data_IF_139006129814
#
_entry.id   IF_139006129814
#
_cell.length_a   1.000
_cell.length_b   1.000
_cell.length_c   1.000
_cell.angle_alpha   90.00
_cell.angle_beta   90.00
_cell.angle_gamma   90.00
#
_symmetry.space_group_name_H-M   'P 1'
#
loop_
_entity.id
_entity.type
_entity.pdbx_description
1 polymer ?
#
# COMPACT_ATOMS: atom_id res chain seq x y z
N UNK A 1 -3.59 14.37 -7.23
CA UNK A 1 -4.74 14.34 -7.06
C UNK A 1 -5.47 15.80 -7.13
N UNK A 2 -5.44 17.23 -6.20
CA UNK A 2 -5.40 18.01 -6.62
C UNK A 2 -5.59 18.44 -7.74
N UNK A 3 -4.55 18.64 -8.76
CA UNK A 3 -4.42 19.09 -10.30
C UNK A 3 -5.59 18.57 -10.89
N UNK A 4 -5.80 17.29 -11.04
CA UNK A 4 -6.45 16.13 -11.82
C UNK A 4 -8.07 16.64 -11.67
N UNK A 5 -8.03 16.92 -10.19
CA UNK A 5 -9.83 17.44 -9.52
C UNK A 5 -10.22 18.99 -10.06
N UNK A 6 -8.82 19.10 -9.89
CA UNK A 6 -9.51 20.93 -10.96
C UNK A 6 -8.94 21.07 -12.14
N UNK A 7 -8.98 20.04 -13.17
CA UNK A 7 -8.79 19.33 -14.75
C UNK A 7 -7.52 20.28 -15.30
N UNK A 8 -6.65 20.72 -14.28
CA UNK A 8 -5.46 21.09 -14.48
C UNK A 8 -4.05 20.05 -14.67
N UNK A 9 -4.76 18.72 -14.76
CA UNK A 9 -3.73 17.81 -15.01
C UNK A 9 -4.63 16.78 -15.72
N UNK A 10 -4.75 15.47 -16.63
CA UNK A 10 -5.43 14.76 -17.21
C UNK A 10 -5.39 13.36 -15.85
N UNK A 11 -3.98 12.69 -15.66
CA UNK A 11 -3.71 11.94 -14.59
C UNK A 11 -2.94 12.20 -14.38
N UNK A 12 -2.25 10.88 -13.06
CA UNK A 12 -1.61 10.89 -12.26
C UNK A 12 -0.58 9.18 -11.90
N UNK A 13 0.28 9.39 -11.92
CA UNK A 13 1.03 8.27 -11.49
C UNK A 13 1.17 7.94 -10.01
N UNK A 14 0.93 7.02 -9.40
CA UNK A 14 1.40 7.02 -8.57
C UNK A 14 1.46 5.70 -7.58
N UNK A 15 2.13 5.13 -6.17
CA UNK A 15 1.83 3.23 -5.52
C UNK A 15 0.60 3.37 -5.61
N UNK A 16 0.30 2.06 -5.85
CA UNK A 16 -1.25 1.49 -5.50
C UNK A 16 -1.92 1.60 -3.75
N UNK A 17 -0.83 1.73 -2.62
CA UNK A 17 -1.37 1.95 -1.60
C UNK A 17 -1.48 2.98 -1.29
N UNK A 18 -1.01 4.43 -1.82
CA UNK A 18 -1.44 5.52 -1.56
C UNK A 18 -2.39 5.91 -2.36
N UNK A 19 -2.96 5.85 -3.68
CA UNK A 19 -4.27 6.04 -4.26
C UNK A 19 -5.51 4.99 -3.54
N UNK A 20 -5.54 3.74 -3.36
CA UNK A 20 -6.60 3.02 -2.35
C UNK A 20 -6.70 3.98 -0.84
N UNK A 21 -5.78 3.96 -0.09
CA UNK A 21 -5.65 4.76 1.01
C UNK A 21 -6.65 6.54 0.64
N UNK A 22 -6.55 6.38 -0.50
CA UNK A 22 -7.01 7.93 -0.41
C UNK A 22 -8.47 7.95 -0.78
N UNK A 23 -8.77 6.82 -1.89
CA UNK A 23 -10.04 6.15 -2.37
C UNK A 23 -10.91 5.71 -0.83
N UNK A 24 -10.40 5.14 -0.59
CA UNK A 24 -10.94 4.75 0.79
C UNK A 24 -11.27 5.60 2.08
N UNK A 25 -10.39 6.52 2.48
CA UNK A 25 -10.90 8.16 3.30
C UNK A 25 -11.93 9.00 2.48
N UNK A 26 -11.44 9.25 1.03
CA UNK A 26 -12.77 10.14 0.45
C UNK A 26 -13.52 9.40 -0.58
N UNK A 27 -14.92 8.75 -0.06
CA UNK A 27 -15.72 7.60 -0.32
C UNK A 27 -16.50 8.97 -1.27
N UNK A 28 -16.65 9.83 -1.58
CA UNK A 28 -17.02 10.99 -2.96
C UNK A 28 -16.11 11.32 -3.25
N UNK A 29 -15.34 10.79 -3.81
CA UNK A 29 -13.74 11.54 -4.75
C UNK A 29 -14.26 11.36 -6.25
N UNK A 30 -13.99 12.26 -7.28
CA UNK A 30 -14.55 11.93 -8.93
C UNK A 30 -13.64 10.99 -9.48
N UNK A 31 -12.49 10.72 -8.66
CA UNK A 31 -11.43 9.63 -9.21
C UNK A 31 -11.52 8.28 -8.93
N UNK A 32 -11.15 7.57 -10.14
CA UNK A 32 -11.01 6.11 -10.85
C UNK A 32 -9.74 5.85 -10.97
N UNK A 33 -9.80 4.54 -10.92
CA UNK A 33 -8.13 3.73 -11.24
C UNK A 33 -8.49 3.70 -13.08
N UNK A 34 -7.60 3.88 -14.03
CA UNK A 34 -7.53 3.95 -15.30
C UNK A 34 -6.64 2.68 -15.75
N UNK A 35 -5.60 2.21 -14.96
CA UNK A 35 -4.63 1.53 -15.32
C UNK A 35 -3.71 0.88 -13.49
N UNK A 36 -3.49 0.11 -13.96
CA UNK A 36 -2.41 -0.87 -12.73
C UNK A 36 -1.38 -1.30 -13.63
N UNK A 37 -0.18 -0.80 -12.72
CA UNK A 37 0.97 -1.49 -13.99
C UNK A 37 0.78 -3.27 -13.39
N UNK A 38 1.23 -4.58 -14.25
CA UNK A 38 1.99 -5.66 -13.84
C UNK A 38 2.65 -5.98 -13.38
N UNK A 39 3.75 -5.16 -13.20
CA UNK A 39 4.64 -5.95 -12.40
C UNK A 39 4.65 -5.76 -11.14
N UNK A 40 5.08 -6.92 -10.87
CA UNK A 40 5.06 -7.65 -9.36
C UNK A 40 5.35 -7.61 -8.06
N UNK A 41 7.14 -6.42 -8.40
CA UNK A 41 8.04 -6.03 -8.06
C UNK A 41 8.21 -5.14 -7.13
N UNK A 42 7.03 -4.52 -6.91
CA UNK A 42 6.47 -3.05 -5.73
C UNK A 42 6.38 -3.28 -4.13
N UNK A 43 6.61 -4.59 -3.89
CA UNK A 43 6.09 -4.54 -2.30
C UNK A 43 6.67 -3.82 -1.69
N UNK A 44 5.72 -2.89 -0.75
CA UNK A 44 6.81 -1.88 0.49
C UNK A 44 7.32 -2.82 1.54
N UNK A 45 8.47 -2.76 2.39
CA UNK A 45 9.33 -3.59 2.67
C UNK A 45 9.86 -2.00 4.01
N UNK A 46 9.71 -2.42 5.30
CA UNK A 46 11.28 -2.54 5.88
C UNK A 46 12.37 -1.96 5.76
N UNK A 47 12.48 -1.05 5.60
CA UNK A 47 14.24 -0.46 5.57
C UNK A 47 15.38 -0.15 6.38
N UNK A 48 16.58 -0.96 6.29
CA UNK A 48 16.91 -1.13 7.92
C UNK A 48 18.65 -0.71 7.02
N UNK A 49 19.21 -0.26 8.14
CA UNK A 49 20.30 -0.08 8.26
C UNK A 49 21.37 -1.48 7.78
N UNK A 50 22.36 -1.17 6.92
CA UNK A 50 23.60 -2.36 7.00
C UNK A 50 24.29 -2.56 8.34
N UNK A 51 24.48 -3.84 8.37
CA UNK A 51 24.87 -4.91 9.75
C UNK A 51 24.01 -4.67 10.82
N UNK A 52 22.69 -4.78 10.41
CA UNK A 52 21.58 -5.30 11.58
C UNK A 52 21.19 -6.38 11.54
N UNK A 53 21.77 -7.62 11.01
CA UNK A 53 21.21 -8.60 10.98
C UNK A 53 20.13 -8.92 11.57
N UNK A 54 20.49 -9.06 13.14
CA UNK A 54 19.68 -9.54 14.00
C UNK A 54 18.33 -9.19 14.39
N UNK A 55 18.61 -7.53 13.79
CA UNK A 55 17.33 -6.96 14.16
C UNK A 55 16.37 -7.03 13.27
N UNK A 56 16.90 -7.44 11.76
CA UNK A 56 15.85 -7.51 10.21
C UNK A 56 15.26 -8.95 10.61
N UNK A 57 15.88 -10.04 11.42
CA UNK A 57 15.46 -11.58 11.77
C UNK A 57 14.82 -11.23 12.33
N UNK A 58 14.30 -10.49 13.67
CA UNK A 58 13.41 -10.09 14.32
C UNK A 58 12.48 -9.30 13.78
N UNK A 59 12.54 -8.53 13.14
CA UNK A 59 11.54 -8.18 11.98
C UNK A 59 10.70 -8.90 11.33
N UNK A 60 11.21 -9.75 10.61
CA UNK A 60 10.73 -10.18 9.75
C UNK A 60 10.37 -12.06 10.14
N UNK A 61 10.92 -12.53 11.16
CA UNK A 61 9.89 -13.20 12.74
C UNK A 61 8.33 -12.56 12.96
N UNK A 62 8.71 -11.59 13.45
CA UNK A 62 7.29 -10.71 13.90
C UNK A 62 6.39 -10.53 13.03
N UNK A 63 6.92 -9.89 11.65
CA UNK A 63 5.53 -9.61 10.30
C UNK A 63 5.40 -10.98 9.79
N UNK A 64 6.09 -12.17 9.60
CA UNK A 64 5.36 -13.81 9.65
C UNK A 64 4.48 -13.99 10.55
N UNK A 65 4.59 -13.61 11.63
CA UNK A 65 3.50 -13.77 12.67
C UNK A 65 2.28 -12.89 12.58
N UNK A 66 2.04 -11.51 12.56
CA UNK A 66 1.31 -10.92 11.84
C UNK A 66 0.77 -11.46 10.17
N UNK A 67 1.11 -12.18 10.03
CA UNK A 67 0.24 -12.71 8.60
C UNK A 67 -0.03 -13.97 8.55
N UNK A 68 0.35 -14.22 9.78
CA UNK A 68 -0.32 -16.06 9.56
C UNK A 68 -1.41 -15.78 10.96
N UNK A 69 -1.42 -14.73 11.72
CA UNK A 69 -2.63 -14.40 12.68
C UNK A 69 -3.71 -13.51 11.50
N UNK A 70 -3.68 -13.16 10.56
CA UNK A 70 -4.60 -12.26 9.17
C UNK A 70 -4.30 -10.97 10.02
N UNK A 71 -3.73 -10.26 10.66
CA UNK A 71 -3.28 -9.08 11.36
C UNK A 71 -3.30 -8.24 10.33
N UNK A 72 -2.49 -8.24 9.00
CA UNK A 72 -2.40 -7.48 8.39
C UNK A 72 -3.21 -7.45 6.98
N UNK A 73 -4.13 -8.86 6.84
CA UNK A 73 -5.06 -8.88 6.02
C UNK A 73 -6.58 -7.34 6.75
N UNK A 74 -6.68 -7.79 8.07
CA UNK A 74 -7.31 -6.63 8.65
C UNK A 74 -7.12 -5.25 8.29
N UNK A 75 -5.84 -5.00 8.71
CA UNK A 75 -5.40 -3.96 8.88
C UNK A 75 -5.46 -3.04 7.03
N UNK A 76 -5.35 -4.18 6.33
CA UNK A 76 -5.51 -3.95 4.64
C UNK A 76 -6.92 -3.38 4.18
N UNK A 77 -7.89 -4.06 4.67
CA UNK A 77 -9.09 -3.66 4.56
C UNK A 77 -9.46 -2.33 5.69
N UNK A 78 -9.04 -2.42 6.77
CA UNK A 78 -9.43 -0.62 7.12
C UNK A 78 -8.59 0.19 6.82
N UNK A 79 -7.38 0.15 5.72
CA UNK A 79 -6.99 1.28 5.68
C UNK A 79 -6.96 1.10 4.17
N UNK A 80 -7.05 0.10 3.57
CA UNK A 80 -7.01 0.74 1.60
C UNK A 80 -8.43 -0.30 1.46
N UNK A 81 -9.40 -0.49 1.99
CA UNK A 81 -10.48 -1.45 1.73
C UNK A 81 -10.50 -2.42 0.86
N UNK A 82 -9.20 -3.25 1.11
CA UNK A 82 -9.54 -4.45 0.38
C UNK A 82 -7.75 -5.40 1.10
N UNK A 83 -7.28 -6.74 1.03
CA UNK A 83 -6.42 -7.28 1.63
C UNK A 83 -5.47 -6.26 0.62
N UNK A 84 -4.36 -6.10 1.05
CA UNK A 84 -2.95 -5.82 0.10
C UNK A 84 -1.81 -6.95 0.60
N UNK A 85 -1.94 -7.37 2.04
CA UNK A 85 -0.79 -7.99 2.56
C UNK A 85 -0.45 -9.63 2.01
N UNK A 86 -0.89 -9.92 0.52
CA UNK A 86 -0.61 -11.15 -0.47
C UNK A 86 -0.15 -10.29 -1.57
N UNK A 87 1.20 -11.42 -1.86
CA UNK A 87 1.32 -10.60 -3.55
C UNK A 87 0.11 -10.81 -4.41
#
# INVERSE_FOLDING_TARGET
MLLVAQKRADLTLNSSLAILNYLNTHKNNPFKIAWESQEKDGSASFVINKHQEKALELINQAMQRLINKGVLKRLGEQFFGKDVSQP
#
